data_IF_967469992414
#
_entry.id   IF_967469992414
#
_cell.length_a   1.000
_cell.length_b   1.000
_cell.length_c   1.000
_cell.angle_alpha   90.00
_cell.angle_beta   90.00
_cell.angle_gamma   90.00
#
_symmetry.space_group_name_H-M   'P 1'
#
loop_
_entity.id
_entity.type
_entity.pdbx_description
1 polymer ?
#
# COMPACT_ATOMS: atom_id res chain seq x y z
N UNK A 1 3.83 12.98 11.02
CA UNK A 1 3.78 14.41 11.29
C UNK A 1 4.82 14.62 12.77
N UNK A 2 4.82 13.26 13.84
CA UNK A 2 5.98 13.40 14.89
C UNK A 2 7.55 13.26 14.36
N UNK A 3 7.73 12.67 13.49
CA UNK A 3 9.24 12.54 12.88
C UNK A 3 9.42 13.78 12.64
N UNK A 4 8.56 14.47 11.22
CA UNK A 4 9.08 15.47 10.97
C UNK A 4 9.13 16.65 11.64
N UNK A 5 8.20 16.77 12.64
CA UNK A 5 8.22 17.79 13.67
C UNK A 5 9.58 18.09 14.45
N UNK A 6 10.28 16.87 14.91
CA UNK A 6 11.45 16.31 15.63
C UNK A 6 12.76 16.00 14.87
N UNK A 7 12.53 16.47 13.13
CA UNK A 7 13.56 15.85 12.91
C UNK A 7 15.35 15.82 13.22
N UNK A 8 15.31 17.20 13.87
CA UNK A 8 16.73 17.59 14.43
C UNK A 8 16.92 16.72 15.21
N UNK A 9 15.90 16.63 16.50
CA UNK A 9 16.44 15.49 17.01
C UNK A 9 16.76 13.83 17.17
N UNK A 10 16.01 13.35 15.94
CA UNK A 10 16.83 12.18 15.40
C UNK A 10 17.41 12.27 14.41
N UNK A 11 18.45 13.61 13.91
CA UNK A 11 18.94 13.68 12.92
C UNK A 11 18.34 12.71 11.63
N UNK A 12 17.28 13.54 11.18
CA UNK A 12 16.39 13.30 9.86
C UNK A 12 16.46 14.65 9.27
N UNK A 13 16.32 13.71 8.11
CA UNK A 13 15.61 14.93 6.73
C UNK A 13 14.25 14.62 6.49
N UNK A 14 13.85 16.58 7.31
CA UNK A 14 12.05 16.74 7.45
C UNK A 14 11.85 16.46 5.46
N UNK A 15 12.68 16.52 4.65
CA UNK A 15 12.10 16.99 3.34
C UNK A 15 11.88 14.98 2.80
N UNK A 16 12.63 13.93 3.27
CA UNK A 16 12.58 13.00 2.98
C UNK A 16 12.14 11.78 3.74
N UNK A 17 10.79 11.90 3.30
CA UNK A 17 10.16 10.25 4.04
C UNK A 17 9.72 9.69 3.02
N UNK A 18 9.98 8.43 3.21
CA UNK A 18 9.52 7.42 2.41
C UNK A 18 8.73 6.08 3.33
N UNK A 19 7.48 5.54 2.85
CA UNK A 19 6.84 4.75 3.88
C UNK A 19 7.14 3.57 3.04
N UNK A 20 7.36 2.09 4.51
CA UNK A 20 7.87 1.20 3.42
C UNK A 20 7.12 0.20 4.32
N UNK A 21 6.60 -0.69 3.69
CA UNK A 21 5.36 -2.54 4.46
C UNK A 21 5.59 -3.40 3.65
N UNK A 22 4.76 -4.50 3.86
CA UNK A 22 4.64 -5.63 3.14
C UNK A 22 3.15 -6.05 4.05
N UNK A 23 2.78 -7.38 3.00
CA UNK A 23 1.18 -7.66 3.24
C UNK A 23 0.24 -6.29 3.97
N UNK A 24 -0.27 -6.21 5.05
CA UNK A 24 -1.14 -5.37 5.45
C UNK A 24 -0.31 -4.13 5.73
N UNK A 25 1.17 -4.08 6.21
CA UNK A 25 1.53 -2.78 6.20
C UNK A 25 2.16 -2.43 4.66
N UNK A 26 2.17 -3.16 4.12
CA UNK A 26 1.98 -2.52 2.64
C UNK A 26 0.73 -1.56 2.03
N UNK A 27 -0.28 -2.41 2.63
CA UNK A 27 -1.57 -1.34 2.18
C UNK A 27 -1.61 -0.04 2.78
N UNK A 28 -1.00 0.19 4.42
CA UNK A 28 -0.59 1.03 5.55
C UNK A 28 0.18 2.07 4.39
N UNK A 29 1.85 1.48 4.05
CA UNK A 29 2.59 1.74 3.16
C UNK A 29 1.55 3.23 1.79
N UNK A 30 0.91 2.05 1.13
CA UNK A 30 0.05 2.36 0.13
C UNK A 30 -1.12 3.65 0.71
N UNK A 31 -1.76 3.65 1.58
CA UNK A 31 -2.67 4.42 2.17
C UNK A 31 -1.84 5.61 2.55
N UNK A 32 -1.17 5.63 3.43
CA UNK A 32 -0.41 6.87 3.70
C UNK A 32 0.37 7.89 2.64
N UNK A 33 0.78 7.21 1.26
CA UNK A 33 1.26 8.05 0.73
C UNK A 33 0.15 8.43 -0.02
N UNK A 34 -1.09 8.09 -0.48
CA UNK A 34 -2.16 8.44 -1.24
C UNK A 34 -3.46 8.94 -0.62
N UNK A 35 -2.96 9.19 1.10
CA UNK A 35 -3.76 10.20 2.06
C UNK A 35 -3.72 11.58 2.05
N UNK A 36 -2.59 11.79 1.96
CA UNK A 36 -2.11 13.18 2.71
C UNK A 36 -2.67 14.19 2.55
N UNK A 37 -3.36 14.94 3.68
CA UNK A 37 -4.54 15.91 3.51
C UNK A 37 -5.59 15.98 3.33
N UNK A 38 -5.89 14.15 3.33
CA UNK A 38 -7.35 13.83 3.17
C UNK A 38 -7.98 14.19 4.76
N UNK A 39 -8.49 14.85 4.99
CA UNK A 39 -9.44 15.00 6.22
C UNK A 39 -9.83 13.87 7.04
N UNK A 40 -10.68 13.37 6.53
CA UNK A 40 -11.39 12.08 7.05
C UNK A 40 -9.88 11.14 7.51
N UNK A 41 -8.66 11.30 7.35
CA UNK A 41 -8.04 9.90 7.27
C UNK A 41 -6.76 10.58 8.22
N UNK A 42 -6.79 11.83 8.97
CA UNK A 42 -6.17 12.79 9.32
C UNK A 42 -6.45 13.77 10.89
N UNK A 43 -6.07 12.84 11.71
CA UNK A 43 -6.48 13.29 12.88
C UNK A 43 -6.10 14.28 13.28
N UNK A 44 -6.23 15.45 13.41
CA UNK A 44 -4.99 16.45 13.54
C UNK A 44 -5.30 16.48 14.81
N UNK A 45 -5.75 16.12 16.00
CA UNK A 45 -5.51 16.03 17.62
C UNK A 45 -4.53 15.06 18.26
N UNK A 46 -3.98 14.22 17.51
CA UNK A 46 -3.09 13.28 17.70
C UNK A 46 -1.12 14.18 17.49
N UNK A 47 -1.45 15.36 17.80
CA UNK A 47 -0.49 16.31 17.76
C UNK A 47 0.17 17.08 16.80
N UNK A 48 0.94 17.32 16.17
CA UNK A 48 1.58 18.20 15.66
C UNK A 48 0.58 18.56 14.43
N UNK A 49 -0.50 19.16 14.39
CA UNK A 49 -1.03 19.58 13.57
C UNK A 49 -0.96 20.64 12.25
N UNK A 50 0.37 21.28 12.75
CA UNK A 50 0.68 22.62 11.62
C UNK A 50 1.97 21.59 10.69
N UNK A 51 2.30 20.16 10.76
CA UNK A 51 3.41 19.59 10.14
C UNK A 51 2.50 18.36 9.06
N UNK A 52 3.19 18.40 8.04
CA UNK A 52 2.56 17.69 7.08
C UNK A 52 2.61 16.15 7.03
N UNK A 53 2.03 15.55 6.90
CA UNK A 53 1.63 14.07 6.92
C UNK A 53 2.44 13.68 5.81
N UNK A 54 2.14 14.02 4.75
CA UNK A 54 3.23 14.15 2.95
C UNK A 54 4.60 13.22 3.34
N UNK A 55 4.62 12.08 2.29
CA UNK A 55 5.57 11.50 2.10
C UNK A 55 6.35 11.84 0.79
N UNK A 56 7.63 11.49 0.67
CA UNK A 56 8.40 11.76 -0.75
C UNK A 56 8.51 10.24 -1.21
N UNK A 57 7.78 9.43 -1.49
CA UNK A 57 7.91 8.53 -1.73
C UNK A 57 6.91 7.00 -0.97
N UNK A 58 6.40 5.94 -1.31
CA UNK A 58 6.57 4.72 -0.80
C UNK A 58 6.78 3.58 -1.19
N UNK A 59 7.17 2.61 -1.08
CA UNK A 59 7.62 1.26 -1.09
C UNK A 59 6.58 0.11 -0.64
N UNK A 60 5.87 -0.64 -1.62
CA UNK A 60 4.67 -1.68 -1.25
C UNK A 60 5.08 -2.99 -2.11
N UNK A 61 5.00 -3.92 -0.52
CA UNK A 61 5.41 -5.23 -1.14
C UNK A 61 4.04 -6.13 -0.50
N UNK A 62 3.99 -6.53 -1.47
CA UNK A 62 2.02 -7.59 -1.77
C UNK A 62 1.19 -7.21 -0.61
N UNK A 63 1.06 -5.42 -0.67
CA UNK A 63 -0.33 -4.98 -0.05
C UNK A 63 -1.68 -5.35 -0.92
N UNK A 64 -2.91 -5.05 -0.01
CA UNK A 64 -4.02 -4.97 -0.59
C UNK A 64 -4.17 -3.93 -0.45
N UNK A 65 -4.69 -3.53 -2.17
CA UNK A 65 -4.53 -1.93 -2.77
C UNK A 65 -6.58 -1.43 -2.46
N UNK A 66 -7.34 -2.57 -3.13
CA UNK A 66 -8.46 -2.93 -3.58
C UNK A 66 -9.16 -4.22 -2.51
N UNK A 67 -9.53 -3.68 -0.96
CA UNK A 67 -10.21 -5.31 -0.64
C UNK A 67 -11.54 -5.60 -0.67
N UNK A 68 -11.92 -4.96 -1.07
CA UNK A 68 -13.72 -5.52 -2.46
C UNK A 68 -13.27 -6.55 -3.03
N UNK A 69 -11.89 -6.37 -3.84
CA UNK A 69 -11.73 -7.56 -5.32
C UNK A 69 -10.70 -8.90 -4.83
N UNK A 70 -10.46 -9.04 -3.64
CA UNK A 70 -9.53 -9.68 -3.25
C UNK A 70 -9.85 -11.00 -3.15
N UNK A 71 -10.70 -11.45 -3.01
CA UNK A 71 -11.39 -12.67 -2.92
C UNK A 71 -11.54 -13.46 -5.20
N UNK A 72 -12.11 -12.33 -5.45
CA UNK A 72 -12.59 -12.63 -6.79
C UNK A 72 -11.05 -12.61 -7.81
N UNK A 73 -10.13 -11.88 -7.43
CA UNK A 73 -8.53 -11.64 -7.62
C UNK A 73 -8.26 -13.10 -7.31
N UNK A 74 -8.15 -13.45 -6.07
CA UNK A 74 -7.68 -14.74 -5.80
C UNK A 74 -8.18 -15.88 -6.82
N UNK A 75 -9.56 -16.43 -7.27
CA UNK A 75 -10.11 -17.16 -7.60
C UNK A 75 -9.59 -16.54 -9.60
N UNK A 76 -9.58 -15.77 -10.04
CA UNK A 76 -9.15 -15.16 -10.92
C UNK A 76 -7.99 -15.61 -11.49
N UNK A 77 -6.70 -15.61 -10.54
CA UNK A 77 -5.26 -15.93 -10.30
C UNK A 77 -5.32 -17.32 -10.54
N UNK A 78 -6.09 -18.25 -10.16
CA UNK A 78 -6.46 -19.81 -9.94
C UNK A 78 -6.08 -20.10 -8.71
N UNK A 79 -5.92 -19.53 -7.90
CA UNK A 79 -6.03 -20.32 -6.22
C UNK A 79 -7.03 -20.91 -5.99
N UNK A 80 -6.63 -21.89 -5.06
CA UNK A 80 -7.81 -22.61 -4.15
C UNK A 80 -9.27 -22.06 -3.67
N UNK A 81 -9.85 -22.32 -3.99
CA UNK A 81 -11.27 -21.61 -3.71
C UNK A 81 -11.26 -21.35 -1.89
N UNK A 82 -11.02 -22.12 -1.49
CA UNK A 82 -10.67 -21.68 0.12
C UNK A 82 -9.66 -20.80 0.62
N UNK A 83 -9.09 -20.32 0.00
CA UNK A 83 -8.22 -19.16 -0.46
C UNK A 83 -8.91 -17.61 0.09
N UNK A 84 -9.89 -18.15 -0.92
CA UNK A 84 -10.77 -16.74 -1.06
C UNK A 84 -11.75 -16.51 0.03
N UNK A 85 -11.59 -16.10 1.02
CA UNK A 85 -12.32 -15.96 2.43
C UNK A 85 -11.94 -14.49 3.09
N UNK A 86 -11.40 -13.34 2.52
CA UNK A 86 -11.13 -12.04 3.04
C UNK A 86 -12.66 -11.18 3.00
N UNK A 87 -14.01 -11.33 2.19
CA UNK A 87 -14.93 -11.10 2.38
C UNK A 87 -16.18 -11.81 3.72
N UNK A 88 -15.46 -12.76 3.96
CA UNK A 88 -16.38 -13.23 5.12
C UNK A 88 -16.17 -12.44 6.24
N UNK A 89 -17.35 -12.94 7.54
CA UNK A 89 -17.24 -12.52 8.45
C UNK A 89 -16.61 -12.66 9.88
N UNK A 90 -15.87 -11.75 10.26
CA UNK A 90 -14.59 -12.60 10.91
C UNK A 90 -13.23 -12.43 10.30
N UNK A 91 -13.16 -12.72 8.54
CA UNK A 91 -11.73 -12.04 8.14
C UNK A 91 -11.04 -11.38 8.59
N UNK A 92 -9.46 -11.31 8.85
CA UNK A 92 -9.25 -9.92 8.74
C UNK A 92 -9.38 -8.66 8.49
N UNK A 93 -9.81 -8.46 7.12
CA UNK A 93 -10.01 -6.93 6.73
C UNK A 93 -11.69 -6.84 7.24
N UNK A 94 -12.46 -7.97 7.01
CA UNK A 94 -13.86 -7.61 7.67
C UNK A 94 -13.79 -7.27 9.13
N UNK A 95 -12.75 -7.47 9.97
CA UNK A 95 -12.37 -7.17 11.39
C UNK A 95 -11.93 -5.65 11.35
N UNK A 96 -11.09 -5.82 10.37
CA UNK A 96 -10.48 -4.11 9.94
C UNK A 96 -11.36 -2.93 10.17
N UNK A 97 -12.01 -3.25 8.76
CA UNK A 97 -13.31 -2.78 8.37
C UNK A 97 -14.26 -2.27 9.24
N UNK A 98 -14.40 -3.23 10.29
CA UNK A 98 -15.78 -3.30 11.26
C UNK A 98 -17.39 -3.65 10.66
N UNK A 99 -16.99 -4.39 9.20
CA UNK A 99 -18.28 -4.78 8.58
C UNK A 99 -17.93 -6.01 7.82
N UNK A 100 -18.70 -6.89 7.63
CA UNK A 100 -18.44 -7.81 6.60
C UNK A 100 -18.44 -6.92 5.40
N UNK A 101 -17.30 -7.34 4.45
CA UNK A 101 -16.56 -7.46 2.97
C UNK A 101 -17.50 -7.44 1.90
N UNK A 102 -18.29 -8.54 2.11
CA UNK A 102 -19.04 -9.25 1.13
C UNK A 102 -20.44 -8.49 0.79
N UNK A 103 -20.48 -7.36 1.99
CA UNK A 103 -22.02 -6.69 2.10
C UNK A 103 -21.75 -5.42 1.23
N UNK A 104 -22.91 -4.93 0.27
CA UNK A 104 -23.51 -3.77 0.28
C UNK A 104 -23.11 -2.62 1.28
N UNK A 105 -23.19 -2.98 2.65
CA UNK A 105 -23.55 -2.13 3.79
C UNK A 105 -22.11 -1.87 3.77
N UNK A 106 -20.88 -2.30 3.69
CA UNK A 106 -19.31 -2.29 3.98
C UNK A 106 -18.97 -1.39 2.74
N UNK A 107 -19.33 -1.16 1.49
CA UNK A 107 -19.05 -0.59 0.41
C UNK A 107 -18.35 0.61 0.70
N UNK A 108 -18.81 1.48 1.71
CA UNK A 108 -18.24 3.06 2.04
C UNK A 108 -17.00 2.67 3.10
N UNK A 109 -16.63 1.98 3.71
CA UNK A 109 -15.63 1.46 4.52
C UNK A 109 -14.83 0.83 3.69
N UNK A 110 -14.63 0.01 3.23
CA UNK A 110 -14.13 0.06 1.82
C UNK A 110 -13.77 0.76 1.01
N UNK A 111 -14.13 1.92 1.03
CA UNK A 111 -13.67 2.92 -0.20
C UNK A 111 -13.00 3.94 0.15
N UNK A 112 -13.40 3.96 1.82
CA UNK A 112 -12.39 4.76 2.89
C UNK A 112 -11.32 4.23 3.15
N UNK A 113 -11.31 2.75 3.07
CA UNK A 113 -9.56 2.22 3.31
C UNK A 113 -8.68 1.89 1.95
N UNK A 114 -9.51 1.93 0.97
CA UNK A 114 -8.86 1.27 -0.06
C UNK A 114 -7.73 2.69 -0.85
N UNK A 115 -6.62 2.40 -0.95
CA UNK A 115 -5.26 3.55 -1.20
C UNK A 115 -5.45 4.20 -2.64
N UNK A 116 -5.96 3.61 -3.38
CA UNK A 116 -6.84 3.80 -4.66
C UNK A 116 -7.52 4.83 -4.37
N UNK A 117 -8.46 4.97 -3.72
CA UNK A 117 -9.42 5.71 -3.82
C UNK A 117 -8.80 7.38 -3.97
N UNK A 118 -7.67 7.30 -3.44
CA UNK A 118 -6.68 8.80 -3.06
C UNK A 118 -5.92 9.24 -3.99
N UNK A 119 -5.73 8.42 -4.86
CA UNK A 119 -4.64 8.31 -5.96
C UNK A 119 -4.98 10.02 -6.13
N UNK A 120 -4.31 10.64 -6.60
CA UNK A 120 -4.14 11.76 -7.25
C UNK A 120 -3.03 12.70 -7.69
N UNK A 121 -2.84 13.91 -8.08
CA UNK A 121 -1.93 14.82 -8.18
C UNK A 121 -0.85 14.69 -7.33
N UNK A 122 -0.78 15.13 -6.31
CA UNK A 122 -0.28 14.72 -4.75
C UNK A 122 0.24 13.62 -4.75
N UNK A 123 0.23 12.54 -5.47
CA UNK A 123 0.62 11.39 -4.77
C UNK A 123 2.10 11.35 -4.95
N UNK A 124 2.86 10.90 -4.45
CA UNK A 124 4.55 10.63 -4.99
C UNK A 124 4.75 9.45 -5.56
N UNK A 125 5.45 9.14 -6.02
CA UNK A 125 6.25 7.81 -6.67
C UNK A 125 6.11 6.72 -5.57
N UNK A 126 5.41 5.48 -5.96
CA UNK A 126 5.36 4.45 -5.41
C UNK A 126 6.08 2.99 -6.41
N UNK A 127 7.04 2.55 -5.32
CA UNK A 127 7.50 1.16 -6.25
C UNK A 127 6.64 0.01 -5.54
N UNK A 128 6.34 -0.98 -6.10
CA UNK A 128 5.55 -2.04 -5.86
C UNK A 128 6.37 -3.32 -6.12
N UNK A 129 6.50 -4.15 -5.19
CA UNK A 129 6.59 -5.75 -5.46
C UNK A 129 5.88 -6.72 -4.80
N UNK A 130 5.63 -6.97 -5.89
CA UNK A 130 4.73 -9.19 -5.65
C UNK A 130 4.65 -10.31 -6.26
N UNK A 131 4.74 -11.17 -5.80
CA UNK A 131 4.67 -12.74 -5.78
C UNK A 131 3.60 -12.85 -7.11
N UNK A 132 4.20 -13.31 -7.80
CA UNK A 132 3.38 -14.04 -8.91
C UNK A 132 2.08 -15.25 -9.21
N UNK A 133 2.40 -16.04 -7.53
CA UNK A 133 2.12 -17.13 -6.83
C UNK A 133 1.47 -16.48 -5.68
N UNK A 134 1.58 -15.66 -5.22
CA UNK A 134 0.59 -15.18 -3.73
C UNK A 134 -0.99 -15.51 -4.04
N UNK A 135 -1.41 -16.80 -3.20
CA UNK A 135 -2.50 -16.81 -2.90
C UNK A 135 -3.32 -16.68 -1.44
N UNK A 136 -2.48 -15.51 -0.98
CA UNK A 136 -3.06 -14.56 0.55
C UNK A 136 -3.60 -13.34 -0.32
N UNK A 137 -2.49 -12.40 -1.00
CA UNK A 137 -2.92 -11.44 -1.62
C UNK A 137 -2.66 -11.50 -2.78
N UNK A 138 -3.68 -11.30 -3.69
CA UNK A 138 -3.25 -11.61 -5.20
C UNK A 138 -2.82 -10.62 -5.65
N UNK A 139 -1.81 -11.16 -6.96
CA UNK A 139 -0.72 -9.74 -7.70
C UNK A 139 -1.72 -8.82 -8.05
N UNK A 140 -3.13 -9.06 -8.56
CA UNK A 140 -3.69 -8.13 -8.98
C UNK A 140 -4.05 -7.07 -8.14
N UNK A 141 -3.40 -6.92 -7.06
CA UNK A 141 -3.85 -5.43 -5.91
C UNK A 141 -3.04 -4.74 -6.35
N UNK A 142 -1.67 -5.26 -6.70
CA UNK A 142 -0.53 -3.95 -6.51
C UNK A 142 -0.60 -3.47 -8.27
N UNK A 143 -1.54 -4.17 -9.48
CA UNK A 143 -2.01 -4.15 -10.78
C UNK A 143 -2.88 -3.06 -10.59
N UNK A 144 -3.85 -2.93 -10.06
CA UNK A 144 -5.16 -1.85 -9.83
C UNK A 144 -4.10 -0.64 -9.17
N UNK A 145 -3.63 -0.49 -8.41
CA UNK A 145 -2.62 0.73 -7.55
C UNK A 145 -2.11 1.06 -8.54
N UNK A 146 -1.28 0.37 -9.62
CA UNK A 146 -0.63 1.01 -10.68
C UNK A 146 -1.03 1.65 -12.05
N UNK A 147 -2.52 0.67 -12.37
CA UNK A 147 -3.56 1.65 -12.91
C UNK A 147 -4.01 2.38 -12.83
N UNK A 148 -4.60 2.80 -11.06
CA UNK A 148 -5.02 4.06 -10.45
C UNK A 148 -3.79 5.16 -11.02
N UNK A 149 -2.15 4.93 -10.47
CA UNK A 149 -1.49 5.49 -10.54
C UNK A 149 -1.18 6.13 -12.08
N UNK A 150 -0.89 5.34 -12.99
CA UNK A 150 -0.95 5.33 -14.36
C UNK A 150 -2.16 6.52 -14.76
N UNK A 151 -3.53 6.21 -14.56
CA UNK A 151 -4.49 7.31 -15.04
C UNK A 151 -4.41 8.80 -14.64
N UNK A 152 -3.97 8.75 -13.21
CA UNK A 152 -3.25 9.96 -12.61
C UNK A 152 -2.19 10.85 -13.05
N UNK A 153 -1.17 10.08 -14.25
CA UNK A 153 -0.22 10.33 -14.56
C UNK A 153 1.05 10.64 -13.23
N UNK A 154 0.98 9.56 -12.56
CA UNK A 154 1.85 9.75 -11.76
C UNK A 154 2.68 8.44 -11.56
N UNK A 155 4.04 8.53 -11.09
CA UNK A 155 5.25 7.82 -11.27
C UNK A 155 4.87 6.39 -10.15
N UNK A 156 4.92 5.29 -11.18
CA UNK A 156 4.51 3.92 -10.14
C UNK A 156 5.55 2.88 -11.18
N UNK A 157 6.12 2.11 -10.32
CA UNK A 157 7.53 0.75 -10.45
C UNK A 157 6.33 -0.30 -10.14
N UNK A 158 6.30 -1.09 -10.69
CA UNK A 158 5.89 -2.58 -10.06
C UNK A 158 6.69 -3.40 -10.98
N UNK A 159 7.09 -5.00 -9.99
CA UNK A 159 7.58 -5.47 -10.00
C UNK A 159 7.25 -6.80 -9.81
N UNK A 160 7.08 -7.77 -10.61
CA UNK A 160 6.97 -9.42 -10.26
C UNK A 160 7.78 -9.96 -9.66
N UNK A 161 7.80 -10.71 -9.01
CA UNK A 161 8.66 -11.88 -8.42
C UNK A 161 7.86 -13.10 -8.77
N UNK A 162 9.02 -13.76 -9.86
CA UNK A 162 8.19 -14.60 -10.07
C UNK A 162 8.27 -16.14 -9.67
N UNK A 163 7.08 -16.62 -9.55
CA UNK A 163 7.24 -18.01 -8.64
C UNK A 163 6.88 -17.64 -7.31
N UNK A 164 7.49 -16.49 -6.85
CA UNK A 164 7.04 -16.10 -4.85
C UNK A 164 5.77 -16.02 -4.72
N UNK A 165 5.48 -16.41 -3.83
CA UNK A 165 4.54 -16.33 -2.79
C UNK A 165 3.99 -14.82 -2.13
N UNK A 166 3.53 -15.19 -1.02
CA UNK A 166 3.23 -13.95 -0.40
C UNK A 166 4.22 -14.15 1.25
N UNK A 167 5.00 -13.43 1.00
CA UNK A 167 6.71 -13.31 1.66
C UNK A 167 7.69 -14.54 1.38
N UNK A 168 8.85 -14.77 1.61
CA UNK A 168 9.69 -15.64 1.90
C UNK A 168 10.85 -14.93 1.79
N UNK A 169 12.05 -16.01 1.36
CA UNK A 169 13.87 -15.22 1.31
C UNK A 169 13.93 -14.46 0.19
N UNK A 170 13.04 -14.59 -0.71
CA UNK A 170 12.88 -14.21 -2.28
C UNK A 170 13.04 -12.21 -2.57
N UNK A 171 12.19 -12.03 -0.87
CA UNK A 171 11.68 -10.74 -0.93
C UNK A 171 13.07 -9.72 -0.08
N UNK A 172 14.19 -10.42 -0.07
CA UNK A 172 15.47 -10.12 1.34
C UNK A 172 16.13 -10.18 0.11
N UNK A 173 16.13 -10.98 -0.93
CA UNK A 173 17.06 -11.45 -1.56
C UNK A 173 18.09 -10.43 -2.47
N UNK A 174 19.41 -10.14 -2.68
CA UNK A 174 20.14 -9.16 -3.13
C UNK A 174 19.65 -8.71 -4.58
N UNK A 175 18.76 -9.67 -5.47
CA UNK A 175 17.84 -9.08 -6.56
C UNK A 175 16.83 -8.01 -6.61
N UNK A 176 16.47 -8.16 -5.28
CA UNK A 176 15.36 -7.66 -4.51
C UNK A 176 15.87 -5.89 -3.88
N UNK A 177 16.96 -5.97 -3.44
CA UNK A 177 17.37 -5.27 -3.07
C UNK A 177 17.92 -4.10 -4.02
N UNK A 178 18.64 -4.35 -5.21
CA UNK A 178 19.13 -3.91 -6.18
C UNK A 178 17.97 -3.44 -7.00
N UNK A 179 17.00 -3.45 -7.06
CA UNK A 179 15.42 -2.71 -7.43
C UNK A 179 15.28 -1.86 -7.23
N UNK A 180 15.05 -2.12 -5.49
CA UNK A 180 14.89 -0.94 -4.62
C UNK A 180 15.67 0.33 -4.35
N UNK A 181 16.76 -0.15 -3.99
CA UNK A 181 17.70 0.56 -3.80
C UNK A 181 18.22 1.91 -4.96
N UNK A 182 17.87 1.58 -6.26
CA UNK A 182 17.94 2.57 -6.78
C UNK A 182 16.35 3.51 -6.93
N UNK A 183 15.50 3.07 -7.23
CA UNK A 183 14.25 3.48 -6.66
C UNK A 183 14.26 4.69 -5.58
N UNK A 184 14.53 4.46 -4.42
CA UNK A 184 14.68 5.05 -3.25
C UNK A 184 16.05 6.39 -3.25
N UNK A 185 16.98 5.90 -4.22
CA UNK A 185 18.12 6.69 -4.13
C UNK A 185 17.86 7.96 -5.67
N UNK A 186 17.11 7.52 -6.26
CA UNK A 186 15.87 8.41 -7.04
C UNK A 186 15.48 8.99 -6.79
N UNK A 187 14.82 9.02 -5.94
CA UNK A 187 13.25 9.98 -5.22
C UNK A 187 14.15 10.41 -3.77
N UNK A 188 14.68 9.91 -2.74
CA UNK A 188 14.72 10.45 -1.67
C UNK A 188 16.73 11.31 -1.79
N UNK A 189 17.12 11.12 -2.70
CA UNK A 189 18.63 11.85 -2.91
C UNK A 189 19.12 12.53 -4.21
N UNK A 190 17.88 13.08 -4.93
CA UNK A 190 17.91 14.01 -6.17
C UNK A 190 18.99 14.86 -6.42
#
# INVERSE_FOLDING_TARGET
RFLRANAKTYNLDPQRFATFGSSAGGHLAALAATSAGVADLEDMTLGNPGVSSAVSAAVVWYGPTDIGQMDSALLAQGCAPGTASHGQAGSAESDFLGCTVNTAACAPAIKRANPITYVGASTPPIFMMHGTTDCIVPNAQTTLLKQAMDAAGRCALKRNVVGAGHGGPEWTSQPAQDTLAPFLNAVLKP
#
